data_IF_658684139267
#
_entry.id   IF_658684139267
#
_cell.length_a   1.000
_cell.length_b   1.000
_cell.length_c   1.000
_cell.angle_alpha   90.00
_cell.angle_beta   90.00
_cell.angle_gamma   90.00
#
_symmetry.space_group_name_H-M   'P 1'
#
loop_
_entity.id
_entity.type
_entity.pdbx_description
1 polymer ?
#
# COMPACT_ATOMS: atom_id res chain seq x y z
N UNK A 1 -32.87 -13.98 12.61
CA UNK A 1 -32.57 -15.60 13.27
C UNK A 1 -32.08 -16.27 12.11
N UNK A 2 -32.89 -16.59 10.90
CA UNK A 2 -32.95 -17.11 9.70
C UNK A 2 -33.06 -15.94 8.81
N UNK A 3 -31.90 -16.52 7.21
CA UNK A 3 -32.57 -15.28 6.15
C UNK A 3 -34.00 -15.30 6.08
N UNK A 4 -34.61 -14.35 5.37
CA UNK A 4 -35.93 -14.61 4.75
C UNK A 4 -35.90 -15.52 3.73
N UNK A 5 -37.02 -15.77 2.89
CA UNK A 5 -36.39 -16.38 1.76
C UNK A 5 -36.02 -15.98 0.50
N UNK A 6 -35.32 -16.76 -0.33
CA UNK A 6 -34.37 -16.16 -1.38
C UNK A 6 -33.22 -15.00 -0.72
N UNK A 7 -32.93 -14.92 0.21
CA UNK A 7 -31.78 -14.10 0.83
C UNK A 7 -30.64 -14.85 1.55
N UNK A 8 -29.57 -14.24 1.10
CA UNK A 8 -28.18 -15.35 1.09
C UNK A 8 -27.55 -14.14 2.25
N UNK A 9 -27.13 -14.11 3.35
CA UNK A 9 -25.76 -13.16 3.75
C UNK A 9 -24.78 -13.88 3.73
N UNK A 10 -23.76 -13.03 3.16
CA UNK A 10 -22.05 -13.07 3.28
C UNK A 10 -21.63 -12.01 3.80
N UNK A 11 -20.79 -12.95 4.82
CA UNK A 11 -20.20 -12.15 6.67
C UNK A 11 -18.82 -12.39 5.87
N UNK A 12 -18.10 -11.35 6.28
CA UNK A 12 -16.33 -11.00 5.72
C UNK A 12 -16.00 -10.61 6.88
N UNK A 13 -14.87 -11.41 7.70
CA UNK A 13 -13.94 -11.11 8.48
C UNK A 13 -12.96 -11.83 8.80
N UNK A 14 -11.77 -10.86 9.42
CA UNK A 14 -10.44 -11.52 9.48
C UNK A 14 -10.43 -12.79 10.55
N UNK A 15 -11.00 -12.88 11.42
CA UNK A 15 -11.02 -14.10 12.72
C UNK A 15 -12.79 -14.67 12.67
N UNK A 16 -12.71 -15.95 13.07
CA UNK A 16 -14.56 -15.87 13.36
C UNK A 16 -14.11 -15.85 14.69
N UNK A 17 -13.53 -15.35 15.51
CA UNK A 17 -13.04 -15.09 16.79
C UNK A 17 -13.96 -13.78 17.11
N UNK A 18 -14.25 -12.84 16.06
CA UNK A 18 -14.41 -11.29 15.92
C UNK A 18 -16.00 -11.42 15.89
N UNK A 19 -16.42 -12.47 15.53
CA UNK A 19 -18.16 -12.67 15.30
C UNK A 19 -18.90 -13.37 16.34
N UNK A 20 -19.79 -13.11 16.73
CA UNK A 20 -20.49 -13.78 17.79
C UNK A 20 -20.91 -15.33 17.51
N UNK A 21 -20.59 -16.39 18.66
CA UNK A 21 -20.91 -17.27 18.38
C UNK A 21 -22.28 -18.03 17.88
N UNK A 22 -23.19 -17.21 18.37
CA UNK A 22 -24.52 -17.76 17.57
C UNK A 22 -24.74 -17.36 16.17
N UNK A 23 -23.77 -16.32 15.45
CA UNK A 23 -23.75 -15.74 13.90
C UNK A 23 -22.56 -17.34 13.59
N UNK A 24 -21.77 -17.59 13.63
CA UNK A 24 -20.58 -18.55 13.42
C UNK A 24 -21.05 -19.48 13.32
N UNK A 25 -22.02 -20.13 14.80
CA UNK A 25 -23.01 -21.54 14.34
C UNK A 25 -23.86 -21.54 12.87
N UNK A 26 -24.55 -20.75 12.85
CA UNK A 26 -25.51 -20.75 11.56
C UNK A 26 -24.69 -20.08 10.47
N UNK A 27 -23.12 -19.94 9.71
CA UNK A 27 -23.04 -19.62 8.86
C UNK A 27 -22.26 -21.20 8.34
N UNK A 28 -21.92 -21.49 7.47
CA UNK A 28 -20.97 -22.37 6.49
C UNK A 28 -19.35 -21.18 6.28
N UNK A 29 -18.57 -21.91 7.05
CA UNK A 29 -17.04 -21.44 7.27
C UNK A 29 -16.52 -21.27 5.94
N UNK A 30 -16.30 -20.06 5.20
CA UNK A 30 -15.25 -20.84 4.19
C UNK A 30 -13.68 -20.15 4.24
N UNK A 31 -12.64 -20.57 5.11
CA UNK A 31 -11.41 -20.13 5.20
C UNK A 31 -10.72 -20.18 4.12
N UNK A 32 -9.75 -18.54 4.15
CA UNK A 32 -9.09 -18.31 2.98
C UNK A 32 -7.99 -18.02 3.61
N UNK A 33 -7.05 -19.21 3.02
CA UNK A 33 -5.44 -19.24 3.17
C UNK A 33 -4.88 -18.32 2.48
N UNK A 34 -3.33 -17.38 3.04
CA UNK A 34 -2.61 -16.76 2.19
C UNK A 34 -2.05 -17.27 1.63
N UNK A 35 -1.88 -16.98 -0.25
CA UNK A 35 -1.66 -17.44 -1.26
C UNK A 35 0.14 -16.82 -1.26
N UNK A 36 0.65 -18.40 -1.56
CA UNK A 36 2.09 -18.03 -1.69
C UNK A 36 2.77 -17.29 -2.71
N UNK A 37 3.92 -16.74 -2.39
CA UNK A 37 4.43 -15.69 -3.57
C UNK A 37 4.68 -16.46 -5.05
N UNK A 38 4.95 -17.97 -5.18
CA UNK A 38 5.05 -18.61 -6.30
C UNK A 38 3.29 -18.65 -6.73
N UNK A 39 2.77 -19.07 -6.28
CA UNK A 39 1.34 -18.78 -6.79
C UNK A 39 0.87 -17.83 -7.21
N UNK A 40 1.01 -16.55 -6.59
CA UNK A 40 0.39 -14.73 -6.73
C UNK A 40 1.16 -14.83 -7.73
N UNK A 41 2.22 -15.05 -8.03
CA UNK A 41 3.59 -14.35 -9.17
C UNK A 41 2.52 -15.53 -10.24
N UNK A 42 2.49 -17.00 -10.53
CA UNK A 42 1.82 -17.59 -11.29
C UNK A 42 -0.03 -16.94 -11.61
N UNK A 43 -0.30 -16.32 -10.74
CA UNK A 43 -1.81 -15.81 -10.99
C UNK A 43 -1.68 -14.30 -11.49
N UNK A 44 -0.84 -13.36 -11.36
CA UNK A 44 -0.51 -12.12 -12.25
C UNK A 44 0.12 -12.38 -13.69
N UNK A 45 0.66 -13.21 -13.65
CA UNK A 45 1.30 -13.71 -14.92
C UNK A 45 0.29 -14.05 -15.98
N UNK A 46 -1.09 -14.73 -15.24
CA UNK A 46 -1.84 -15.45 -16.25
C UNK A 46 -2.60 -13.92 -16.28
N UNK A 47 -3.13 -13.26 -15.98
CA UNK A 47 -4.01 -12.13 -15.84
C UNK A 47 -3.35 -11.21 -16.76
N UNK A 48 -2.79 -10.66 -16.85
CA UNK A 48 -1.89 -9.68 -17.58
C UNK A 48 -0.45 -10.06 -17.74
N UNK A 49 0.25 -9.31 -18.98
CA UNK A 49 1.42 -9.17 -19.62
C UNK A 49 2.32 -8.67 -18.82
N UNK A 50 2.97 -9.62 -18.23
CA UNK A 50 4.16 -9.07 -16.88
C UNK A 50 5.15 -10.19 -16.87
N UNK A 51 6.65 -9.26 -16.82
CA UNK A 51 7.76 -10.41 -16.23
C UNK A 51 7.68 -10.87 -14.84
N UNK A 52 8.37 -12.32 -14.64
CA UNK A 52 8.28 -12.98 -13.07
C UNK A 52 8.71 -11.38 -12.03
N UNK A 53 9.38 -10.77 -12.51
CA UNK A 53 10.00 -9.55 -11.66
C UNK A 53 8.95 -8.74 -11.48
N UNK A 54 8.07 -7.82 -12.60
CA UNK A 54 7.20 -7.10 -12.40
C UNK A 54 6.29 -7.78 -11.73
N UNK A 55 5.77 -9.11 -11.73
CA UNK A 55 4.60 -9.42 -10.91
C UNK A 55 5.19 -10.05 -9.56
N UNK A 56 6.31 -9.99 -9.31
CA UNK A 56 6.99 -10.57 -7.58
C UNK A 56 6.84 -8.82 -6.96
N UNK A 57 7.51 -7.79 -8.10
CA UNK A 57 7.51 -6.56 -6.88
C UNK A 57 6.01 -5.68 -7.21
N UNK A 58 5.25 -6.50 -8.02
CA UNK A 58 3.87 -5.79 -7.86
C UNK A 58 2.95 -6.48 -6.60
N UNK A 59 3.18 -7.85 -6.11
CA UNK A 59 2.97 -8.65 -5.25
C UNK A 59 3.64 -7.93 -4.14
N UNK A 60 4.52 -7.85 -4.08
CA UNK A 60 5.09 -7.04 -2.40
C UNK A 60 4.15 -5.67 -2.37
N UNK A 61 4.05 -4.53 -3.48
CA UNK A 61 3.39 -3.64 -2.88
C UNK A 61 1.83 -3.66 -2.85
N UNK A 62 1.13 -4.49 -3.89
CA UNK A 62 -0.09 -4.07 -3.58
C UNK A 62 -0.86 -5.78 -3.04
N UNK A 63 -0.15 -6.56 -2.25
CA UNK A 63 -0.44 -7.70 -1.33
C UNK A 63 -1.55 -8.73 -1.41
N UNK A 64 -1.97 -8.51 -2.86
CA UNK A 64 -2.93 -9.64 -3.49
C UNK A 64 -2.77 -9.39 -5.26
N UNK A 65 -3.18 -11.12 -5.44
CA UNK A 65 -2.65 -10.58 -7.11
C UNK A 65 -3.56 -9.91 -7.92
N UNK A 66 -5.05 -9.78 -7.87
CA UNK A 66 -5.78 -8.98 -8.66
C UNK A 66 -5.40 -7.39 -8.13
N UNK A 67 -4.95 -6.81 -6.74
CA UNK A 67 -4.17 -5.45 -6.70
C UNK A 67 -3.30 -5.23 -7.48
N UNK A 68 -2.48 -6.61 -7.77
CA UNK A 68 -1.10 -6.38 -8.48
C UNK A 68 -1.21 -6.12 -9.65
N UNK A 69 -2.45 -6.86 -10.55
CA UNK A 69 -2.72 -6.72 -11.78
C UNK A 69 -3.04 -5.05 -12.40
N UNK A 70 -3.55 -4.88 -11.46
CA UNK A 70 -4.63 -3.15 -11.13
C UNK A 70 -3.17 -2.41 -11.01
N UNK A 71 -2.35 -2.26 -10.17
CA UNK A 71 -0.91 -1.55 -10.34
C UNK A 71 -0.21 -1.46 -11.73
N UNK A 72 -0.04 -2.74 -11.74
CA UNK A 72 0.43 -3.26 -13.26
C UNK A 72 -0.31 -2.00 -14.56
N UNK A 73 -1.18 -2.03 -14.80
CA UNK A 73 -2.06 -1.39 -15.46
C UNK A 73 -2.44 -0.51 -15.30
N UNK A 74 -1.85 0.27 -13.85
CA UNK A 74 -2.06 2.07 -13.84
C UNK A 74 -0.41 2.55 -13.54
N UNK A 75 0.14 3.75 -14.81
CA UNK A 75 1.21 4.18 -14.83
C UNK A 75 1.46 5.41 -13.73
N UNK A 76 0.45 5.84 -13.44
CA UNK A 76 0.68 6.70 -12.08
C UNK A 76 1.06 5.92 -10.88
N UNK A 77 -0.04 4.45 -10.16
CA UNK A 77 0.73 3.92 -9.12
C UNK A 77 2.13 3.48 -9.38
N UNK A 78 2.24 2.75 -10.71
CA UNK A 78 3.98 2.78 -10.37
C UNK A 78 4.95 4.07 -10.77
N UNK A 79 4.05 5.07 -11.39
CA UNK A 79 5.43 6.10 -10.47
C UNK A 79 5.36 6.68 -9.20
N UNK A 80 4.36 6.38 -8.62
CA UNK A 80 4.57 6.54 -7.15
C UNK A 80 5.23 5.71 -6.19
N UNK A 81 5.77 4.08 -6.85
CA UNK A 81 6.76 3.41 -6.40
C UNK A 81 8.04 4.01 -6.74
N UNK A 82 7.98 4.59 -7.81
CA UNK A 82 9.44 4.93 -8.61
C UNK A 82 9.84 5.94 -7.94
N UNK A 83 8.94 7.30 -7.19
CA UNK A 83 9.22 7.99 -6.59
C UNK A 83 9.86 8.10 -5.04
N UNK A 84 8.98 6.50 -3.88
CA UNK A 84 9.37 6.20 -3.14
C UNK A 84 10.47 5.77 -3.38
N UNK A 85 11.07 5.29 -4.54
CA UNK A 85 12.58 4.54 -4.74
C UNK A 85 13.69 5.65 -4.52
N UNK A 86 13.28 6.49 -5.42
CA UNK A 86 14.02 7.48 -5.52
C UNK A 86 14.34 8.36 -4.40
N UNK A 87 13.46 8.73 -3.54
CA UNK A 87 13.27 9.35 -2.24
C UNK A 87 13.61 8.87 -1.14
N UNK A 88 13.70 7.28 -0.97
CA UNK A 88 15.14 6.23 -0.08
C UNK A 88 16.26 6.18 -0.78
N UNK A 89 16.34 6.51 -1.97
CA UNK A 89 17.89 6.65 -2.50
C UNK A 89 18.87 7.93 -2.47
N UNK A 90 17.64 9.18 -1.74
CA UNK A 90 18.64 10.41 -1.64
C UNK A 90 18.38 10.92 -0.51
N UNK A 91 17.82 10.30 0.30
CA UNK A 91 16.97 10.37 1.80
C UNK A 91 18.78 10.55 2.48
N UNK A 92 19.39 10.23 2.41
CA UNK A 92 20.41 10.37 3.39
C UNK A 92 21.27 11.72 3.51
N UNK A 93 21.20 11.71 1.87
CA UNK A 93 21.68 13.23 1.63
C UNK A 93 20.93 14.67 1.57
N UNK A 94 19.76 14.28 1.43
CA UNK A 94 18.11 15.81 1.77
C UNK A 94 18.56 15.91 2.30
N UNK A 95 18.16 17.18 2.50
CA UNK A 95 17.84 18.11 3.94
C UNK A 95 16.38 18.21 4.14
N UNK A 96 16.10 18.91 5.70
CA UNK A 96 14.79 18.30 5.94
C UNK A 96 13.82 19.68 5.13
N UNK A 97 13.96 20.12 4.17
CA UNK A 97 13.13 21.04 2.72
C UNK A 97 12.77 19.46 2.06
N UNK A 98 13.43 18.82 1.61
CA UNK A 98 13.65 18.10 0.16
C UNK A 98 12.77 17.12 0.89
N UNK A 99 12.73 16.36 1.94
CA UNK A 99 12.33 15.27 2.53
C UNK A 99 10.54 15.70 2.94
N UNK A 100 9.96 16.93 3.18
CA UNK A 100 9.12 17.33 3.12
C UNK A 100 8.30 17.66 1.16
N UNK A 101 9.41 17.91 0.62
CA UNK A 101 9.14 18.11 -0.87
C UNK A 101 8.62 16.91 -1.51
N UNK A 102 9.50 15.87 -0.82
CA UNK A 102 9.33 14.32 -1.54
C UNK A 102 7.85 13.61 -0.84
N UNK A 103 7.59 13.78 0.37
CA UNK A 103 6.41 13.77 1.21
C UNK A 103 5.29 14.01 0.32
N UNK A 104 5.03 15.56 -0.17
CA UNK A 104 4.37 16.15 -0.73
C UNK A 104 4.00 15.41 -2.43
N UNK A 105 5.43 15.10 -2.76
CA UNK A 105 5.23 14.54 -4.07
C UNK A 105 4.63 13.04 -4.08
N UNK A 106 4.85 12.11 -3.18
CA UNK A 106 4.05 10.93 -2.85
C UNK A 106 2.77 11.27 -2.57
N UNK A 107 2.57 11.96 -1.77
CA UNK A 107 1.21 12.26 -1.60
C UNK A 107 0.31 12.49 -2.98
N UNK A 108 0.82 13.58 -3.18
CA UNK A 108 0.11 13.98 -4.58
C UNK A 108 0.21 13.17 -5.85
N UNK A 109 1.39 12.16 -5.92
CA UNK A 109 1.01 11.07 -6.66
C UNK A 109 0.31 9.90 -6.75
N UNK A 110 -0.40 10.11 -5.39
CA UNK A 110 -1.37 8.39 -4.88
C UNK A 110 -2.62 9.33 -4.98
N UNK A 111 -2.59 10.61 -5.44
CA UNK A 111 -4.02 11.17 -5.60
C UNK A 111 -4.24 11.40 -6.89
N UNK A 112 -3.74 11.32 -8.17
CA UNK A 112 -3.51 11.65 -9.62
C UNK A 112 -4.72 10.16 -9.76
N UNK A 113 -4.83 9.14 -10.10
CA UNK A 113 -5.61 8.23 -9.94
C UNK A 113 -6.80 8.49 -9.62
N UNK A 114 -7.05 9.24 -8.27
CA UNK A 114 -8.57 9.42 -8.04
C UNK A 114 -9.29 10.95 -8.85
N UNK A 115 -8.46 11.41 -9.59
CA UNK A 115 -9.01 12.48 -10.16
C UNK A 115 -10.31 12.30 -10.98
N UNK A 116 -9.55 11.07 -11.67
CA UNK A 116 -10.63 10.45 -12.98
C UNK A 116 -11.90 9.70 -11.83
N UNK A 117 -11.27 9.06 -11.25
CA UNK A 117 -12.54 8.65 -10.39
C UNK A 117 -13.84 9.52 -9.86
N UNK A 118 -12.80 10.40 -9.09
CA UNK A 118 -13.86 11.54 -8.71
C UNK A 118 -14.97 12.56 -10.21
N UNK A 119 -14.22 12.65 -11.02
CA UNK A 119 -15.09 13.30 -11.99
C UNK A 119 -16.28 12.42 -13.22
N UNK A 120 -15.96 11.04 -12.86
CA UNK A 120 -16.52 9.81 -13.59
C UNK A 120 -17.88 9.86 -12.34
N UNK A 121 -17.53 10.38 -10.90
CA UNK A 121 -18.86 10.11 -9.94
C UNK A 121 -19.51 11.36 -10.17
N UNK A 122 -18.87 12.50 -10.40
CA UNK A 122 -19.73 13.48 -10.57
C UNK A 122 -20.53 14.10 -11.42
N UNK A 123 -19.88 13.41 -12.89
CA UNK A 123 -21.05 13.18 -14.34
C UNK A 123 -22.31 12.59 -14.22
N UNK A 124 -21.94 11.14 -13.14
CA UNK A 124 -22.84 9.76 -12.75
C UNK A 124 -23.96 10.94 -11.71
N UNK A 125 -23.51 11.37 -10.86
CA UNK A 125 -24.61 12.23 -10.01
C UNK A 125 -25.15 12.85 -11.07
N UNK A 126 -24.80 14.05 -11.82
CA UNK A 126 -25.09 14.70 -12.68
C UNK A 126 -26.26 14.09 -13.39
N UNK A 127 -25.89 13.11 -14.01
CA UNK A 127 -27.11 12.26 -14.86
C UNK A 127 -28.04 11.75 -14.16
N UNK A 128 -27.95 11.55 -12.84
CA UNK A 128 -28.98 10.83 -12.20
C UNK A 128 -29.99 12.16 -11.35
N UNK A 129 -29.29 13.45 -11.60
CA UNK A 129 -30.44 14.39 -10.50
C UNK A 129 -31.59 14.66 -11.12
N UNK A 130 -32.12 13.91 -12.47
CA UNK A 130 -33.07 14.32 -12.72
C UNK A 130 -34.45 13.09 -12.37
N UNK A 131 -33.83 11.80 -11.68
CA UNK A 131 -34.26 10.75 -11.45
C UNK A 131 -34.61 9.80 -10.05
N UNK A 132 -33.42 10.90 -9.66
CA UNK A 132 -33.31 10.67 -7.99
C UNK A 132 -33.95 11.91 -6.64
N UNK A 133 -34.39 10.90 -5.55
CA UNK A 133 -34.69 12.19 -4.49
C UNK A 133 -33.47 12.79 -3.74
N UNK A 134 -33.65 14.02 -3.40
CA UNK A 134 -32.64 14.80 -2.72
C UNK A 134 -31.67 13.82 -2.11
N UNK A 135 -32.60 12.71 -1.14
CA UNK A 135 -32.24 11.69 -0.01
C UNK A 135 -31.57 10.69 -0.32
N UNK A 136 -31.89 10.70 -2.09
CA UNK A 136 -31.35 9.38 -2.55
C UNK A 136 -29.87 10.04 -2.98
N UNK A 137 -29.53 11.39 -3.49
CA UNK A 137 -28.87 11.53 -4.40
C UNK A 137 -27.48 12.03 -3.15
N UNK A 138 -28.01 12.50 -1.89
CA UNK A 138 -27.18 12.50 -0.59
C UNK A 138 -26.24 10.84 -0.03
N UNK A 139 -27.05 9.83 -0.45
CA UNK A 139 -26.48 9.00 0.43
C UNK A 139 -25.77 8.04 -0.97
N UNK A 140 -26.04 8.57 -2.53
CA UNK A 140 -24.81 8.31 -3.53
C UNK A 140 -23.45 9.19 -3.21
N UNK A 141 -23.76 10.44 -3.03
CA UNK A 141 -22.20 11.48 -2.66
C UNK A 141 -21.84 11.12 -1.14
N UNK A 142 -22.42 10.45 -0.34
CA UNK A 142 -21.92 10.25 0.93
C UNK A 142 -21.14 8.81 0.77
N UNK A 143 -21.61 8.02 -0.48
CA UNK A 143 -20.86 6.38 -0.84
C UNK A 143 -19.73 6.74 -1.92
N UNK A 144 -19.95 7.67 -2.61
CA UNK A 144 -19.03 8.28 -3.59
C UNK A 144 -17.38 8.81 -2.64
N UNK A 145 -17.57 9.53 -1.14
CA UNK A 145 -16.75 10.40 -0.75
C UNK A 145 -16.15 8.96 0.30
N UNK A 146 -16.97 7.93 0.64
CA UNK A 146 -16.37 7.17 1.01
C UNK A 146 -15.38 6.04 0.33
N UNK A 147 -15.79 6.05 -0.95
CA UNK A 147 -14.94 5.55 -2.04
C UNK A 147 -13.79 6.00 -2.16
N UNK A 148 -13.70 7.34 -2.18
CA UNK A 148 -12.36 8.18 -2.64
C UNK A 148 -11.63 7.93 -1.46
N UNK A 149 -12.05 7.94 -0.03
CA UNK A 149 -11.33 8.00 1.47
C UNK A 149 -10.78 6.59 1.02
N UNK A 150 -11.54 5.83 0.79
CA UNK A 150 -10.66 4.07 0.97
C UNK A 150 -10.00 4.09 -0.32
N UNK A 151 -10.08 4.37 -1.38
CA UNK A 151 -9.30 3.99 -2.51
C UNK A 151 -7.17 5.25 -2.37
N UNK A 152 -7.72 6.44 -1.56
CA UNK A 152 -6.91 7.31 -1.14
C UNK A 152 -5.96 6.26 -0.05
N UNK A 153 -6.37 5.93 1.00
CA UNK A 153 -6.34 5.32 1.77
C UNK A 153 -5.04 3.78 1.38
N UNK A 154 -5.78 3.09 0.31
CA UNK A 154 -5.25 2.20 -0.09
C UNK A 154 -4.21 2.22 -0.88
N UNK A 155 -4.39 3.66 -2.06
CA UNK A 155 -2.83 4.11 -2.79
C UNK A 155 -1.85 4.62 -1.55
N UNK A 156 -1.93 5.19 -1.00
CA UNK A 156 -0.83 5.41 0.65
C UNK A 156 -0.32 3.72 1.45
N UNK A 157 -1.34 3.09 1.50
CA UNK A 157 -0.31 1.92 2.06
C UNK A 157 0.04 1.02 0.70
N UNK A 158 0.28 1.36 -0.34
CA UNK A 158 1.03 0.69 -1.27
C UNK A 158 1.78 1.57 -1.44
N UNK A 159 1.81 2.68 -1.14
CA UNK A 159 3.54 3.62 -1.15
C UNK A 159 4.48 3.19 0.06
N UNK A 160 3.49 2.76 1.31
CA UNK A 160 4.47 2.72 2.53
C UNK A 160 4.94 1.02 2.18
N UNK A 161 4.14 0.19 1.26
CA UNK A 161 4.76 -1.23 1.08
C UNK A 161 5.64 -1.37 0.39
N UNK A 162 5.85 -0.06 -0.54
CA UNK A 162 6.68 0.01 -1.59
C UNK A 162 8.29 0.64 -0.79
N UNK A 163 8.08 1.23 0.01
CA UNK A 163 9.16 1.36 1.16
C UNK A 163 9.80 0.29 2.15
N UNK A 164 8.47 -0.66 2.32
CA UNK A 164 9.26 -2.02 3.52
C UNK A 164 9.54 -3.00 2.33
N UNK A 165 8.79 -2.96 1.02
CA UNK A 165 9.75 -3.96 0.13
C UNK A 165 11.00 -3.93 -0.48
N UNK A 166 11.55 -2.37 0.03
CA UNK A 166 13.15 -2.30 -0.71
C UNK A 166 13.24 -2.00 1.06
N UNK A 167 13.18 -1.62 1.94
CA UNK A 167 14.42 -2.14 3.05
C UNK A 167 14.40 -3.29 3.65
N UNK A 168 13.18 -4.19 3.64
CA UNK A 168 13.68 -5.43 3.33
C UNK A 168 14.62 -5.88 2.42
N UNK A 169 14.81 -5.68 1.17
CA UNK A 169 15.62 -6.31 0.30
C UNK A 169 17.55 -5.51 0.83
N UNK A 170 17.21 -4.43 1.27
CA UNK A 170 18.55 -3.51 2.21
C UNK A 170 18.85 -4.61 3.54
N UNK A 171 18.05 -4.90 3.89
CA UNK A 171 17.85 -6.08 5.36
C UNK A 171 18.60 -6.64 4.64
N UNK A 172 18.33 -7.58 3.53
CA UNK A 172 18.94 -9.04 2.76
C UNK A 172 20.43 -8.88 2.65
N UNK A 173 20.71 -7.47 2.55
CA UNK A 173 21.99 -7.46 1.59
C UNK A 173 23.10 -7.42 3.32
N UNK A 174 22.34 -5.92 4.07
CA UNK A 174 23.60 -5.71 4.82
C UNK A 174 23.52 -7.36 5.49
N UNK A 175 22.58 -8.32 6.01
CA UNK A 175 22.91 -9.63 6.62
C UNK A 175 23.64 -10.78 5.30
N UNK A 176 24.24 -9.74 4.10
CA UNK A 176 24.67 -11.16 3.68
C UNK A 176 24.37 -12.47 3.12
N UNK A 177 22.80 -12.31 3.43
CA UNK A 177 21.89 -13.42 2.71
C UNK A 177 22.08 -13.88 1.42
N UNK A 178 22.19 -14.85 0.93
CA UNK A 178 22.59 -15.36 -0.48
C UNK A 178 20.82 -15.41 -0.66
N UNK A 179 19.88 -14.51 -1.56
CA UNK A 179 18.89 -14.57 -1.67
C UNK A 179 18.29 -13.51 -2.88
N UNK A 180 17.87 -14.27 -3.44
CA UNK A 180 16.94 -13.14 -4.77
C UNK A 180 16.16 -12.25 -4.02
N UNK A 181 16.44 -10.81 -4.32
CA UNK A 181 15.64 -9.37 -3.57
C UNK A 181 14.67 -9.55 -4.64
N UNK A 182 13.56 -8.81 -3.93
CA UNK A 182 12.03 -8.42 -4.66
C UNK A 182 12.26 -6.95 -5.18
N UNK A 183 13.22 -6.31 -5.33
CA UNK A 183 13.31 -4.89 -6.05
C UNK A 183 14.88 -5.33 -7.08
N UNK A 184 14.40 -6.25 -7.88
CA UNK A 184 15.87 -6.42 -8.57
C UNK A 184 15.94 -5.10 -9.81
N UNK A 185 15.00 -4.67 -10.31
CA UNK A 185 14.86 -3.26 -11.16
C UNK A 185 15.62 -2.29 -10.15
N UNK A 186 16.08 -2.12 -9.28
CA UNK A 186 16.47 -1.55 -8.44
C UNK A 186 17.81 -1.58 -7.23
N UNK A 187 18.35 -2.80 -7.90
CA UNK A 187 19.13 -3.25 -7.19
C UNK A 187 20.19 -2.42 -6.67
N UNK A 188 20.99 -1.60 -8.10
CA UNK A 188 21.83 -0.67 -7.58
C UNK A 188 21.23 0.62 -6.47
N UNK A 189 20.25 0.60 -6.04
CA UNK A 189 19.68 1.62 -4.89
C UNK A 189 19.42 0.89 -3.44
N UNK A 190 19.25 -0.58 -3.61
CA UNK A 190 19.65 -1.61 -2.62
C UNK A 190 20.97 -1.54 -2.17
N UNK A 191 21.95 -1.93 -3.20
CA UNK A 191 23.25 -2.42 -2.92
C UNK A 191 24.07 -1.14 -1.80
N UNK A 192 23.69 -0.27 -2.46
CA UNK A 192 24.24 1.19 -2.10
C UNK A 192 23.72 1.64 -0.76
N UNK A 193 22.12 1.57 -0.19
CA UNK A 193 21.78 1.61 0.70
C UNK A 193 22.57 0.30 1.81
N UNK A 194 22.32 -0.79 1.53
CA UNK A 194 23.34 -1.70 2.37
C UNK A 194 24.42 -1.95 2.81
N UNK A 195 25.29 -0.63 1.87
CA UNK A 195 26.56 -0.83 2.15
C UNK A 195 27.05 0.63 2.74
N UNK A 196 25.90 1.78 2.73
CA UNK A 196 25.97 3.10 3.68
C UNK A 196 24.93 2.55 5.04
N UNK A 197 24.40 2.04 5.32
CA UNK A 197 24.03 1.40 6.65
C UNK A 197 24.21 0.12 7.31
N UNK A 198 23.74 0.02 8.74
CA UNK A 198 24.17 -1.04 9.59
C UNK A 198 22.37 -2.08 9.57
N UNK A 199 22.41 -2.99 9.80
CA UNK A 199 20.89 -4.19 10.39
C UNK A 199 20.67 -3.13 11.18
N UNK A 200 21.42 -2.71 12.12
CA UNK A 200 19.95 -1.75 13.59
C UNK A 200 19.26 -0.60 12.21
N UNK A 201 20.24 0.28 11.77
CA UNK A 201 19.26 1.15 11.07
C UNK A 201 18.23 0.81 10.17
N UNK A 202 18.75 0.08 9.48
CA UNK A 202 17.41 -0.91 8.46
C UNK A 202 16.36 -0.94 9.43
N UNK A 203 16.54 -1.79 10.60
CA UNK A 203 15.64 -2.07 11.62
C UNK A 203 14.46 -1.15 11.71
N UNK A 204 15.27 -0.06 12.54
CA UNK A 204 14.49 0.91 12.72
C UNK A 204 13.79 1.88 11.80
N UNK A 205 14.27 1.83 10.24
CA UNK A 205 13.48 2.41 9.22
C UNK A 205 12.28 1.92 9.21
N UNK A 206 12.86 -0.03 9.19
CA UNK A 206 11.63 -0.55 9.20
C UNK A 206 10.29 -0.23 10.60
N UNK A 207 10.62 -0.09 11.68
CA UNK A 207 9.74 0.61 12.52
C UNK A 207 9.01 1.83 11.93
N UNK A 208 9.75 2.45 11.56
CA UNK A 208 9.11 3.67 11.03
C UNK A 208 7.85 3.41 9.92
N UNK A 209 8.34 2.56 9.10
CA UNK A 209 7.42 2.48 7.99
C UNK A 209 6.03 1.76 8.77
N UNK A 210 6.54 0.68 9.52
CA UNK A 210 5.08 0.03 10.00
C UNK A 210 4.36 0.88 10.75
N UNK A 211 4.39 2.29 11.62
CA UNK A 211 4.37 2.95 12.62
C UNK A 211 3.25 4.19 11.74
N UNK A 212 3.68 4.30 10.52
CA UNK A 212 2.95 5.11 9.40
C UNK A 212 1.97 4.25 8.75
N UNK A 213 1.90 2.72 8.78
CA UNK A 213 0.79 2.35 8.20
C UNK A 213 0.06 1.78 9.47
N UNK A 214 0.14 2.17 10.82
CA UNK A 214 -0.78 1.88 11.50
C UNK A 214 -1.10 3.56 11.90
N UNK A 215 -0.48 4.53 11.73
CA UNK A 215 -1.14 5.84 11.68
C UNK A 215 -2.27 5.78 10.29
N UNK A 216 -2.13 5.37 9.52
CA UNK A 216 -2.93 6.24 8.23
C UNK A 216 -4.10 4.85 8.56
N UNK A 217 -4.09 3.52 9.67
CA UNK A 217 -4.79 3.09 10.21
C UNK A 217 -6.24 3.04 11.20
N UNK A 218 -5.50 4.49 12.23
CA UNK A 218 -6.19 5.28 12.98
C UNK A 218 -6.83 6.71 12.46
N UNK A 219 -6.57 6.39 10.81
CA UNK A 219 -6.97 8.27 10.29
C UNK A 219 -6.06 9.39 10.67
N UNK A 220 -4.90 9.19 10.91
CA UNK A 220 -4.26 10.12 10.73
C UNK A 220 -3.64 10.75 9.42
N UNK A 221 -3.36 12.40 9.21
CA UNK A 221 -3.35 12.58 7.78
C UNK A 221 -2.45 12.25 7.05
N UNK A 222 -2.60 11.40 5.90
CA UNK A 222 -1.79 11.08 4.84
C UNK A 222 -0.23 11.90 4.99
N UNK A 223 -0.37 13.21 4.54
CA UNK A 223 0.49 13.84 4.30
C UNK A 223 1.90 13.83 5.90
N UNK A 224 0.73 14.29 6.89
CA UNK A 224 1.97 14.05 8.15
C UNK A 224 2.60 13.05 8.70
N UNK A 225 1.99 11.84 8.49
CA UNK A 225 2.46 10.66 8.23
C UNK A 225 3.45 9.87 7.60
N UNK A 226 3.60 10.46 6.03
CA UNK A 226 4.56 10.07 5.19
C UNK A 226 5.70 11.43 5.45
N UNK A 227 5.30 12.60 6.06
CA UNK A 227 6.26 13.34 6.55
C UNK A 227 7.32 12.91 8.14
N UNK A 228 6.33 12.59 8.57
CA UNK A 228 7.12 11.50 9.86
C UNK A 228 7.78 10.42 9.84
N UNK A 229 7.41 9.26 8.87
CA UNK A 229 7.61 8.69 8.26
C UNK A 229 9.74 8.72 8.01
N UNK A 230 9.38 9.59 6.85
CA UNK A 230 10.91 9.56 6.43
C UNK A 230 11.75 10.87 7.05
N UNK A 231 11.46 11.37 7.73
CA UNK A 231 11.81 11.82 8.62
C UNK A 231 12.81 11.32 9.67
N UNK A 232 12.34 10.48 10.32
CA UNK A 232 12.32 8.76 10.79
C UNK A 232 13.46 7.96 10.36
N UNK A 233 13.47 7.46 8.92
CA UNK A 233 13.71 6.70 8.09
C UNK A 233 15.18 7.29 8.26
N UNK A 234 15.03 9.16 7.45
CA UNK A 234 16.47 9.54 7.37
C UNK A 234 17.37 9.64 8.67
N UNK A 235 16.50 9.89 9.67
CA UNK A 235 17.39 9.81 11.32
C UNK A 235 17.98 8.61 11.17
N UNK A 236 17.40 7.40 11.14
CA UNK A 236 17.77 6.05 11.26
C UNK A 236 19.38 5.63 10.67
N UNK A 237 19.02 6.35 9.17
CA UNK A 237 20.00 5.49 8.03
C UNK A 237 21.15 6.62 7.74
N UNK A 238 20.84 8.12 9.02
CA UNK A 238 22.33 8.70 8.77
C UNK A 238 22.73 8.46 10.20
N UNK A 239 22.29 8.27 11.38
CA UNK A 239 22.91 7.76 12.37
C UNK A 239 24.42 7.07 12.38
N UNK A 240 25.24 7.89 12.83
CA UNK A 240 26.18 6.57 12.74
C UNK A 240 26.43 5.47 13.98
N UNK A 241 26.66 4.55 13.07
CA UNK A 241 27.07 3.04 13.92
C UNK A 241 27.66 3.78 15.79
N UNK A 242 26.70 3.22 16.86
CA UNK A 242 27.07 3.73 17.96
C UNK A 242 27.93 2.30 18.22
N UNK A 243 29.77 3.08 18.25
CA UNK A 243 30.95 2.30 18.38
C UNK A 243 30.17 1.46 20.13
N UNK A 244 30.29 0.39 19.66
CA UNK A 244 30.16 -0.82 21.13
C UNK A 244 31.73 -0.55 21.63
#
# INVERSE_FOLDING_TARGET
EEPPRDVMFILCGRTTTALLPTIVSRCQQVPFSVVSPQVGVASVMRSCTATTQEARVALAVAGAPARAVDFLGSPARRQVRRLVVGTLDSLARADSWDVLVAAREIVAGVAVPLADVKQAQEEAVKDSTDFLSASALKQVADANKRELTARERSGMMEALAAVDSLLRDVLIRCEDVRGPIVNEDSAAVVDRLASECDTRAVLRALEASARAADDLAHNVSPQLTVEVMLLRIKEALTCPPSFR
#
